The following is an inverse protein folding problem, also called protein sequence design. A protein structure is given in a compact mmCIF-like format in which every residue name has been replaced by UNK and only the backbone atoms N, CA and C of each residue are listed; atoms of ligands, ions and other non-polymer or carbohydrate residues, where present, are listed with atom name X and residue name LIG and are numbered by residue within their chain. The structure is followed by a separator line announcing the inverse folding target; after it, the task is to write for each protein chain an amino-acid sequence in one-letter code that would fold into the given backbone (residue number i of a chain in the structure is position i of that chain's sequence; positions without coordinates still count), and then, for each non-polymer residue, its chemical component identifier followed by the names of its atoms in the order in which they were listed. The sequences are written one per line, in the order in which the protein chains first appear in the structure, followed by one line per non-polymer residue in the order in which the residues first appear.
data_IF_560241062125
#
_entry.id   IF_560241062125
#
_cell.length_a   1.000
_cell.length_b   1.000
_cell.length_c   1.000
_cell.angle_alpha   90.00
_cell.angle_beta   90.00
_cell.angle_gamma   90.00
#
_symmetry.space_group_name_H-M   'P 1'
#
loop_
_entity.id
_entity.type
_entity.pdbx_description
1 polymer ?
#
# COMPACT_ATOMS: atom_id res chain seq x y z
N UNK A 1 -37.23 13.86 -19.28
CA UNK A 1 -38.13 12.57 -18.39
C UNK A 1 -38.60 13.24 -16.74
N UNK A 2 -39.71 13.40 -16.69
CA UNK A 2 -39.94 14.12 -15.67
C UNK A 2 -40.28 12.68 -14.67
N UNK A 3 -39.74 12.43 -13.36
CA UNK A 3 -40.00 11.46 -12.83
C UNK A 3 -41.75 11.36 -12.36
N UNK A 4 -42.56 10.87 -12.36
CA UNK A 4 -44.14 10.85 -11.99
C UNK A 4 -44.65 10.65 -10.46
N UNK A 5 -43.35 9.65 -9.76
CA UNK A 5 -43.54 8.69 -9.00
C UNK A 5 -41.81 8.47 -7.80
N UNK A 6 -41.83 9.71 -7.14
CA UNK A 6 -40.61 9.36 -6.13
C UNK A 6 -40.53 8.86 -4.96
N UNK A 7 -40.78 7.02 -5.20
CA UNK A 7 -40.36 6.56 -4.43
C UNK A 7 -39.28 7.21 -3.03
N UNK A 8 -39.82 7.33 -1.31
CA UNK A 8 -39.30 8.11 -0.46
C UNK A 8 -39.11 6.78 0.70
N UNK A 9 -39.94 5.73 1.11
CA UNK A 9 -39.97 5.64 2.20
C UNK A 9 -38.79 4.78 3.47
N UNK A 10 -37.67 4.60 1.65
CA UNK A 10 -36.85 3.88 2.42
C UNK A 10 -35.31 5.09 3.26
N UNK A 11 -35.89 6.44 2.56
CA UNK A 11 -34.68 7.23 2.73
C UNK A 11 -35.58 8.18 4.47
N UNK A 12 -36.50 7.35 4.49
CA UNK A 12 -37.34 8.44 5.53
C UNK A 12 -36.59 8.87 6.95
N UNK A 13 -35.16 7.77 7.28
CA UNK A 13 -34.38 8.08 8.56
C UNK A 13 -33.03 7.71 7.88
N UNK A 14 -31.83 8.49 9.11
CA UNK A 14 -30.79 7.99 8.50
C UNK A 14 -30.00 6.43 9.00
N UNK A 15 -30.89 6.00 9.49
CA UNK A 15 -31.05 4.58 10.47
C UNK A 15 -31.72 3.20 9.51
N UNK A 16 -32.98 3.83 8.65
CA UNK A 16 -32.87 3.31 7.60
C UNK A 16 -32.09 2.92 6.35
N UNK A 17 -31.45 4.29 5.82
CA UNK A 17 -30.78 4.44 4.68
C UNK A 17 -29.48 3.25 5.39
N UNK A 18 -29.06 3.59 6.41
CA UNK A 18 -27.68 2.94 6.97
C UNK A 18 -28.35 1.14 6.86
N UNK A 19 -29.18 0.73 7.22
CA UNK A 19 -29.73 -0.55 6.99
C UNK A 19 -30.00 -0.92 5.43
N UNK A 20 -30.37 -0.50 4.19
CA UNK A 20 -30.67 -0.84 3.51
C UNK A 20 -29.47 -0.10 2.31
N UNK A 21 -28.75 0.38 2.84
CA UNK A 21 -27.37 0.78 2.09
C UNK A 21 -26.87 -0.61 1.52
N UNK A 22 -26.59 -0.45 -0.54
CA UNK A 22 -26.17 -1.44 -1.00
C UNK A 22 -24.62 -1.14 -0.74
N UNK A 23 -23.99 -0.12 -1.01
CA UNK A 23 -22.58 0.28 -0.75
C UNK A 23 -22.07 0.18 0.83
N UNK A 24 -21.11 -0.46 1.04
CA UNK A 24 -20.49 -0.89 2.60
C UNK A 24 -19.25 -0.21 2.90
N UNK A 25 -18.11 0.76 3.16
CA UNK A 25 -17.07 0.71 3.40
C UNK A 25 -16.39 -0.31 4.83
N UNK A 26 -15.76 -1.12 4.95
CA UNK A 26 -15.07 -1.57 5.99
C UNK A 26 -13.80 -1.84 6.10
N UNK A 27 -13.40 -1.79 7.47
CA UNK A 27 -11.28 -1.48 7.71
C UNK A 27 -10.92 -2.64 6.88
N UNK A 28 -11.75 -3.88 6.67
CA UNK A 28 -10.84 -5.23 6.01
C UNK A 28 -10.88 -5.17 5.08
N UNK A 29 -11.73 -4.29 3.95
CA UNK A 29 -11.94 -4.06 2.93
C UNK A 29 -10.59 -2.64 2.14
N UNK A 30 -10.06 -2.19 3.33
CA UNK A 30 -9.39 -1.60 3.05
C UNK A 30 -7.75 -1.96 3.12
N UNK A 31 -6.73 -1.14 1.90
CA UNK A 31 -6.20 -1.88 1.78
C UNK A 31 -4.81 -0.84 1.82
N UNK A 32 -3.92 -0.86 2.77
CA UNK A 32 -2.64 0.60 2.92
C UNK A 32 -1.59 0.65 2.32
N UNK A 33 -1.11 1.36 1.60
CA UNK A 33 0.27 1.70 0.50
C UNK A 33 1.23 1.85 2.21
N UNK A 34 2.37 1.20 1.82
CA UNK A 34 3.73 1.24 2.71
C UNK A 34 5.07 1.65 1.45
N UNK A 35 5.41 2.48 1.89
CA UNK A 35 6.62 2.84 0.97
C UNK A 35 8.18 2.65 2.24
N UNK A 36 8.92 1.33 1.02
CA UNK A 36 10.05 1.19 1.82
C UNK A 36 11.40 0.97 1.04
N UNK A 37 11.83 1.90 2.04
CA UNK A 37 13.33 2.27 1.01
C UNK A 37 14.65 1.67 1.75
N UNK A 38 15.80 1.67 0.94
CA UNK A 38 17.01 1.45 1.76
C UNK A 38 17.36 2.22 2.78
N UNK A 39 18.41 2.18 3.77
CA UNK A 39 18.97 2.68 4.78
C UNK A 39 18.82 2.03 5.73
N UNK A 40 18.68 2.99 7.40
CA UNK A 40 18.97 2.87 9.21
C UNK A 40 17.91 4.16 9.07
N UNK A 41 17.11 4.07 10.42
CA UNK A 41 16.48 5.10 10.89
C UNK A 41 15.23 5.77 10.17
N UNK A 42 14.86 5.37 9.15
CA UNK A 42 14.45 6.34 7.75
C UNK A 42 12.86 6.48 8.11
N UNK A 43 12.51 7.91 8.62
CA UNK A 43 11.19 7.79 8.83
C UNK A 43 11.08 9.27 8.03
N UNK A 44 11.11 9.65 6.73
CA UNK A 44 10.79 10.63 5.48
C UNK A 44 9.32 10.94 5.31
N UNK A 45 8.85 12.05 5.01
CA UNK A 45 7.40 12.38 4.97
C UNK A 45 7.54 12.25 3.50
N UNK A 46 6.86 12.11 2.93
CA UNK A 46 6.41 12.07 1.14
C UNK A 46 5.58 13.26 0.78
N UNK A 47 6.35 14.48 0.14
CA UNK A 47 6.16 15.83 0.34
C UNK A 47 4.12 16.24 -0.75
N UNK A 48 4.26 15.14 -1.58
CA UNK A 48 3.26 15.37 -2.15
C UNK A 48 1.88 14.34 -1.49
N UNK A 49 2.17 13.70 -0.75
CA UNK A 49 1.48 13.02 0.17
C UNK A 49 1.18 13.28 1.43
N UNK A 50 0.79 14.04 2.00
CA UNK A 50 1.07 14.50 3.89
C UNK A 50 0.36 13.38 4.96
N UNK A 51 1.66 13.11 5.82
CA UNK A 51 1.14 12.16 6.39
C UNK A 51 1.64 10.83 6.00
N UNK A 52 1.99 10.93 4.71
CA UNK A 52 2.37 9.54 4.40
C UNK A 52 4.22 9.67 4.38
N UNK A 53 4.53 8.65 4.61
CA UNK A 53 5.93 8.70 4.70
C UNK A 53 6.91 7.08 4.30
N UNK A 54 7.88 7.15 4.08
CA UNK A 54 9.49 6.17 3.16
C UNK A 54 9.54 5.76 5.14
N UNK A 55 9.91 4.41 4.79
CA UNK A 55 10.34 3.72 5.79
C UNK A 55 11.57 2.79 6.02
N UNK A 56 13.17 2.73 6.38
CA UNK A 56 13.70 2.21 6.41
C UNK A 56 13.19 0.70 7.02
N UNK A 57 13.82 -0.29 6.81
CA UNK A 57 13.35 -1.80 7.10
C UNK A 57 13.41 -1.77 8.73
N UNK A 58 13.97 -1.11 9.36
CA UNK A 58 14.26 -1.57 11.05
C UNK A 58 12.92 -0.38 11.54
N UNK A 59 12.43 0.89 10.95
CA UNK A 59 11.51 1.76 11.00
C UNK A 59 10.02 1.13 10.57
N UNK A 60 9.66 -0.01 10.15
CA UNK A 60 8.70 -0.47 9.40
C UNK A 60 7.69 -0.75 10.81
N UNK A 61 8.41 -1.10 11.75
CA UNK A 61 7.91 -1.82 13.03
C UNK A 61 7.05 -1.10 13.57
N UNK A 62 7.35 0.22 13.78
CA UNK A 62 6.58 1.33 14.43
C UNK A 62 5.30 1.61 13.88
N UNK A 63 5.60 1.77 12.79
CA UNK A 63 4.21 2.08 11.69
C UNK A 63 3.57 1.13 11.36
N UNK A 64 3.84 -0.62 11.55
CA UNK A 64 2.91 -1.54 11.50
C UNK A 64 2.23 -1.56 13.24
N UNK A 65 2.78 -1.21 14.12
CA UNK A 65 2.45 -1.59 15.31
C UNK A 65 0.96 0.03 15.95
N UNK A 66 1.36 0.94 15.06
CA UNK A 66 0.28 2.21 14.34
C UNK A 66 -1.01 1.84 13.56
N UNK A 67 -0.59 0.60 12.94
CA UNK A 67 -1.76 0.56 11.67
C UNK A 67 -2.75 -0.97 12.49
N UNK A 68 -1.80 -1.37 13.59
CA UNK A 68 -2.83 -2.29 14.38
C UNK A 68 -3.22 -1.60 14.73
N UNK A 69 -3.08 -0.70 15.79
CA UNK A 69 -4.04 -0.13 16.49
C UNK A 69 -4.76 0.57 15.86
N UNK A 70 -5.03 0.87 14.60
CA UNK A 70 -6.10 1.26 13.70
C UNK A 70 -7.32 1.07 13.27
N UNK A 71 -6.39 -0.54 13.49
CA UNK A 71 -7.58 -1.54 13.35
C UNK A 71 -7.29 -2.00 11.34
N UNK A 72 -6.44 -1.68 10.99
CA UNK A 72 -5.83 -1.86 9.39
C UNK A 72 -5.30 -3.49 9.63
N UNK A 73 -5.40 -4.27 8.68
CA UNK A 73 -5.21 -5.57 8.50
C UNK A 73 -4.06 -5.75 7.10
N UNK A 74 -4.74 -5.07 6.10
CA UNK A 74 -3.98 -5.43 4.87
C UNK A 74 -3.15 -4.57 4.23
N UNK A 75 -1.97 -4.59 4.02
CA UNK A 75 -1.34 -3.41 3.54
C UNK A 75 -0.29 -4.40 2.24
N UNK A 76 -0.04 -2.76 1.21
CA UNK A 76 0.91 -3.16 -0.20
C UNK A 76 2.24 -2.28 0.23
N UNK A 77 3.19 -2.94 0.30
CA UNK A 77 4.42 -3.08 0.19
C UNK A 77 5.10 -2.37 -1.36
N UNK A 78 5.67 -0.91 -1.65
CA UNK A 78 6.16 -0.88 -2.99
C UNK A 78 7.59 0.12 -2.23
N UNK A 79 8.80 -0.78 -2.93
CA UNK A 79 9.96 -0.58 -2.80
C UNK A 79 10.43 0.40 -3.26
N UNK A 80 11.88 1.35 -2.62
CA UNK A 80 12.46 2.42 -3.41
C UNK A 80 13.79 2.12 -3.34
N UNK A 81 14.12 1.75 -4.09
CA UNK A 81 15.87 1.45 -3.97
C UNK A 81 16.21 2.15 -4.25
N UNK A 82 17.76 2.13 -3.20
CA UNK A 82 18.92 3.36 -3.83
C UNK A 82 19.80 3.53 -5.37
N UNK A 83 19.51 2.05 -5.59
CA UNK A 83 20.54 1.39 -7.34
C UNK A 83 19.10 0.92 -8.12
N UNK A 84 19.35 1.56 -9.54
CA UNK A 84 18.49 1.49 -10.51
C UNK A 84 19.70 0.41 -11.13
N UNK A 85 19.06 -0.20 -12.33
CA UNK A 85 19.94 -0.45 -13.21
C UNK A 85 18.84 -1.17 -15.03
N UNK A 86 19.24 -1.18 -16.06
CA UNK A 86 18.80 -1.51 -17.54
C UNK A 86 17.99 -3.08 -17.10
N UNK A 87 17.82 -3.50 -16.20
CA UNK A 87 17.12 -5.25 -15.95
C UNK A 87 16.35 -5.15 -14.88
N UNK A 88 16.48 -3.74 -13.92
CA UNK A 88 15.88 -3.96 -13.01
C UNK A 88 15.72 -5.03 -11.62
N UNK A 89 17.29 -5.46 -11.72
CA UNK A 89 17.90 -6.36 -11.05
C UNK A 89 17.68 -6.14 -8.97
N UNK A 90 17.25 -5.29 -8.78
CA UNK A 90 16.54 -4.90 -7.45
C UNK A 90 15.21 -5.70 -6.95
N UNK A 91 14.48 -6.29 -8.47
CA UNK A 91 13.11 -6.48 -8.05
C UNK A 91 12.87 -7.89 -7.82
N UNK A 92 14.25 -8.70 -8.48
CA UNK A 92 14.08 -10.16 -7.92
C UNK A 92 15.39 -10.83 -7.38
N UNK A 93 16.09 -9.62 -6.48
CA UNK A 93 17.09 -9.69 -5.80
C UNK A 93 16.51 -10.76 -4.17
N UNK A 94 16.88 -11.28 -3.85
CA UNK A 94 16.57 -11.89 -2.63
C UNK A 94 16.83 -11.19 -1.42
N UNK A 95 17.66 -10.44 -1.71
CA UNK A 95 17.90 -9.00 -0.93
C UNK A 95 17.29 -7.89 -0.81
N UNK A 96 16.55 -7.75 -2.30
CA UNK A 96 16.10 -6.50 -2.34
C UNK A 96 15.23 -5.81 -1.17
N UNK A 97 14.61 -4.66 -0.71
CA UNK A 97 14.18 -3.88 -0.10
C UNK A 97 12.92 -4.72 0.63
N UNK A 98 11.85 -4.85 -0.74
CA UNK A 98 10.62 -5.56 -0.66
C UNK A 98 10.53 -6.72 0.16
N UNK A 99 11.69 -7.48 -0.50
CA UNK A 99 12.13 -8.73 0.41
C UNK A 99 12.57 -8.97 1.60
N UNK A 100 13.11 -8.05 2.01
CA UNK A 100 13.90 -7.78 3.32
C UNK A 100 12.70 -7.14 3.95
N UNK A 101 12.22 -6.67 3.85
CA UNK A 101 10.72 -5.58 4.83
C UNK A 101 9.74 -6.39 5.26
N UNK A 102 9.61 -7.41 3.90
CA UNK A 102 8.75 -8.36 3.95
C UNK A 102 8.76 -9.24 5.38
N UNK A 103 10.20 -10.26 5.16
CA UNK A 103 10.50 -11.08 5.95
C UNK A 103 10.73 -10.11 7.41
N UNK A 104 11.08 -9.01 7.83
CA UNK A 104 10.79 -8.20 9.01
C UNK A 104 9.70 -7.68 9.70
N UNK A 105 8.44 -7.36 8.83
CA UNK A 105 7.53 -7.75 9.24
C UNK A 105 6.72 -8.75 9.06
N UNK A 106 6.64 -9.92 8.64
CA UNK A 106 6.23 -10.67 8.91
C UNK A 106 6.77 -11.75 9.89
N UNK A 107 7.77 -11.48 10.45
CA UNK A 107 8.41 -12.25 11.59
C UNK A 107 8.05 -11.80 12.88
N UNK A 108 7.47 -10.26 12.80
CA UNK A 108 6.88 -9.53 13.83
C UNK A 108 5.57 -9.15 14.50
N UNK A 109 4.91 -9.03 12.79
CA UNK A 109 3.26 -8.87 12.90
C UNK A 109 3.28 -10.32 12.04
N UNK A 110 2.99 -11.01 12.44
CA UNK A 110 2.33 -12.28 10.98
C UNK A 110 0.89 -12.04 10.77
N UNK A 111 -0.21 -11.45 11.38
CA UNK A 111 -1.36 -10.76 11.37
C UNK A 111 -2.07 -10.55 10.03
N UNK A 112 -0.80 -9.78 9.60
CA UNK A 112 -1.37 -8.85 8.30
C UNK A 112 -1.88 -9.60 7.27
N UNK A 113 -2.58 -9.69 6.14
CA UNK A 113 -2.24 -9.51 4.71
C UNK A 113 -1.64 -8.71 3.92
N UNK A 114 -0.24 -9.41 3.29
CA UNK A 114 0.76 -9.19 3.28
C UNK A 114 0.88 -8.86 1.57
N UNK A 115 0.53 -7.80 0.32
CA UNK A 115 0.53 -7.40 -0.81
C UNK A 115 1.61 -7.03 -0.97
N UNK A 116 2.58 -7.08 -2.17
CA UNK A 116 4.08 -6.77 -2.99
C UNK A 116 3.12 -6.47 -4.48
N UNK A 117 3.18 -5.34 -4.63
CA UNK A 117 3.70 -4.54 -6.00
C UNK A 117 4.60 -5.33 -6.70
N UNK A 118 4.39 -5.73 -7.89
CA UNK A 118 4.95 -6.82 -8.81
C UNK A 118 5.08 -5.72 -10.27
N UNK A 119 6.33 -4.84 -9.78
CA UNK A 119 6.22 -3.69 -11.12
C UNK A 119 7.87 -3.88 -10.98
N UNK A 120 8.48 -3.00 -12.49
CA UNK A 120 9.88 -3.09 -12.64
C UNK A 120 9.96 -1.59 -12.65
N UNK A 121 9.13 -1.03 -13.24
CA UNK A 121 9.39 0.43 -13.43
C UNK A 121 10.43 1.31 -12.24
N UNK A 122 9.72 0.77 -11.06
CA UNK A 122 10.55 0.99 -9.31
C UNK A 122 12.16 0.50 -9.27
N UNK A 123 12.65 0.07 -10.24
CA UNK A 123 14.02 -0.79 -9.85
C UNK A 123 14.85 -0.43 -11.50
N UNK A 124 14.47 -0.39 -12.53
CA UNK A 124 15.03 0.20 -13.67
C UNK A 124 14.99 1.53 -13.87
N UNK A 125 16.40 1.88 -14.43
CA UNK A 125 16.74 3.57 -14.65
C UNK A 125 16.47 4.09 -15.51
N UNK A 126 15.79 3.21 -16.46
CA UNK A 126 14.69 3.94 -17.86
C UNK A 126 13.03 4.37 -16.94
N UNK A 127 12.72 3.47 -16.06
CA UNK A 127 11.11 3.61 -15.56
C UNK A 127 10.21 2.73 -16.37
N UNK A 128 10.76 1.81 -16.93
CA UNK A 128 9.62 1.14 -17.62
C UNK A 128 9.44 -0.23 -17.38
N UNK A 129 8.61 -0.73 -17.30
CA UNK A 129 8.23 -2.05 -16.84
C UNK A 129 8.72 -3.19 -17.78
N UNK A 130 10.25 -3.33 -18.43
CA UNK A 130 10.47 -4.42 -19.19
C UNK A 130 12.34 -4.24 -19.39
N UNK A 131 13.04 -4.76 -20.12
CA UNK A 131 14.03 -4.94 -20.70
C UNK A 131 14.24 -3.84 -22.14
N UNK A 132 14.44 -2.89 -22.38
CA UNK A 132 14.65 -2.49 -23.51
C UNK A 132 15.78 -2.83 -24.53
N UNK A 133 15.58 -3.47 -25.80
CA UNK A 133 16.25 -3.60 -27.06
C UNK A 133 16.26 -2.40 -27.66
N UNK A 134 17.53 -2.11 -27.57
CA UNK A 134 18.25 -1.16 -28.40
C UNK A 134 18.08 -1.78 -30.17
N UNK A 135 17.14 -0.88 -31.18
CA UNK A 135 17.22 -0.97 -32.36
C UNK A 135 18.32 -0.25 -33.24
#
# INVERSE_FOLDING_TARGET
MDLIQRPRRLRGSETLRKMVRETRIDKSSLIYPLFVREGQGIEEEIPSMEGQFRYSVDRLPYELERLTKAGVSNIMLFGIPDHKDEVGSGAYDENGIVQRALREAKKQFPDFYYITDVCMCEYTSHGHCGVLCGH
#
